data_IF_760932867413
#
_entry.id   IF_760932867413
#
_cell.length_a   1.000
_cell.length_b   1.000
_cell.length_c   1.000
_cell.angle_alpha   90.00
_cell.angle_beta   90.00
_cell.angle_gamma   90.00
#
_symmetry.space_group_name_H-M   'P 1'
#
loop_
_entity.id
_entity.type
_entity.pdbx_description
1 polymer ?
#
# COMPACT_ATOMS: atom_id res chain seq x y z
N UNK A 1 -18.35 17.55 7.73
CA UNK A 1 -17.22 17.03 7.07
C UNK A 1 -15.81 17.45 7.14
N UNK A 2 -14.93 16.92 7.51
CA UNK A 2 -13.60 16.95 7.65
C UNK A 2 -12.76 17.94 6.63
N UNK A 3 -12.31 18.96 6.05
CA UNK A 3 -11.50 19.29 4.67
C UNK A 3 -10.43 18.78 5.06
N UNK A 4 -10.29 18.29 3.47
CA UNK A 4 -8.96 17.62 3.24
C UNK A 4 -7.68 18.35 3.38
N UNK A 5 -6.85 16.89 3.67
CA UNK A 5 -5.69 17.54 4.33
C UNK A 5 -4.80 18.27 3.05
N UNK A 6 -5.20 17.85 2.11
CA UNK A 6 -4.42 18.71 0.87
C UNK A 6 -5.99 19.31 0.05
N UNK A 7 -5.51 20.16 -0.96
CA UNK A 7 -6.07 21.12 -1.31
C UNK A 7 -6.62 20.15 -2.63
N UNK A 8 -7.84 19.79 -3.28
CA UNK A 8 -7.65 19.38 -4.29
C UNK A 8 -6.90 20.09 -5.38
N UNK A 9 -6.83 21.48 -5.72
CA UNK A 9 -5.79 22.09 -6.74
C UNK A 9 -4.58 21.38 -6.58
N UNK A 10 -3.93 21.28 -5.40
CA UNK A 10 -2.78 20.51 -5.15
C UNK A 10 -2.60 19.24 -5.37
N UNK A 11 -3.43 18.59 -5.20
CA UNK A 11 -3.44 16.72 -5.52
C UNK A 11 -4.09 17.06 -6.86
N UNK A 12 -4.22 17.89 -8.20
CA UNK A 12 -4.33 17.69 -9.39
C UNK A 12 -2.61 18.52 -9.82
N UNK A 13 -2.19 19.44 -8.70
CA UNK A 13 -1.27 19.68 -9.19
C UNK A 13 0.48 18.48 -9.69
N UNK A 14 0.07 17.81 -8.30
CA UNK A 14 0.94 16.71 -7.90
C UNK A 14 0.41 15.79 -8.80
N UNK A 15 -0.45 15.31 -9.04
CA UNK A 15 -1.28 14.14 -10.36
C UNK A 15 -0.24 14.79 -11.36
N UNK A 16 0.24 15.78 -11.77
CA UNK A 16 -0.21 16.32 -13.22
C UNK A 16 1.81 15.97 -13.88
N UNK A 17 2.48 15.78 -12.86
CA UNK A 17 3.77 15.42 -12.23
C UNK A 17 3.59 13.56 -12.28
N UNK A 18 3.29 13.01 -12.33
CA UNK A 18 2.95 11.19 -13.01
C UNK A 18 3.13 11.00 -14.15
N UNK A 19 3.89 10.21 -14.81
CA UNK A 19 4.04 9.95 -15.87
C UNK A 19 2.57 9.58 -16.30
N UNK A 20 2.26 9.64 -18.05
CA UNK A 20 1.35 8.55 -18.35
C UNK A 20 0.98 7.21 -18.20
N UNK A 21 -0.42 6.69 -17.78
CA UNK A 21 -0.34 5.51 -16.83
C UNK A 21 -0.87 4.21 -18.31
N UNK A 22 -1.06 3.63 -18.14
CA UNK A 22 -1.46 2.42 -19.29
C UNK A 22 -2.73 2.54 -19.11
N UNK A 23 -3.67 2.16 -20.31
CA UNK A 23 -5.08 2.55 -20.31
C UNK A 23 -5.80 2.04 -19.11
N UNK A 24 -5.20 0.51 -18.93
CA UNK A 24 -5.84 -0.10 -17.93
C UNK A 24 -5.60 0.38 -16.45
N UNK A 25 -4.91 1.16 -16.19
CA UNK A 25 -4.72 1.87 -15.07
C UNK A 25 -5.53 3.63 -14.81
N UNK A 26 -5.99 3.42 -15.94
CA UNK A 26 -6.90 4.91 -16.27
C UNK A 26 -8.45 4.63 -16.08
N UNK A 27 -8.66 3.48 -16.62
CA UNK A 27 -10.04 2.49 -16.66
C UNK A 27 -10.07 2.28 -15.02
N UNK A 28 -9.25 1.78 -14.55
CA UNK A 28 -9.46 1.31 -12.83
C UNK A 28 -9.80 2.41 -11.89
N UNK A 29 -8.77 3.79 -12.47
CA UNK A 29 -9.03 5.35 -11.87
C UNK A 29 -10.57 5.64 -12.10
N UNK A 30 -10.92 5.55 -12.97
CA UNK A 30 -12.29 6.10 -13.62
C UNK A 30 -13.57 5.08 -12.73
N UNK A 31 -13.13 3.87 -13.18
CA UNK A 31 -14.15 2.99 -12.03
C UNK A 31 -13.91 3.47 -10.65
N UNK A 32 -13.07 3.50 -10.05
CA UNK A 32 -12.99 4.07 -8.80
C UNK A 32 -13.50 5.65 -8.40
N UNK A 33 -13.58 6.49 -9.70
CA UNK A 33 -14.34 7.67 -8.61
C UNK A 33 -15.90 7.19 -9.32
N UNK A 34 -16.37 6.23 -10.20
CA UNK A 34 -17.81 6.30 -10.73
C UNK A 34 -18.42 5.37 -9.64
N UNK A 35 -17.65 4.15 -8.58
CA UNK A 35 -18.09 3.69 -7.44
C UNK A 35 -18.04 4.29 -6.29
N UNK A 36 -16.92 4.99 -5.93
CA UNK A 36 -16.89 5.15 -4.96
C UNK A 36 -15.66 4.41 -3.89
N UNK A 37 -15.05 3.22 -5.29
CA UNK A 37 -14.08 2.35 -3.90
C UNK A 37 -12.85 3.05 -3.76
N UNK A 38 -12.13 2.70 -2.86
CA UNK A 38 -11.02 3.23 -2.82
C UNK A 38 -9.78 2.62 -2.86
N UNK A 39 -8.73 3.76 -3.95
CA UNK A 39 -7.66 3.46 -4.62
C UNK A 39 -6.72 4.79 -3.75
N UNK A 40 -5.26 4.21 -3.74
CA UNK A 40 -4.46 4.55 -3.55
C UNK A 40 -4.32 6.31 -3.83
N UNK A 41 -4.77 6.12 -5.37
CA UNK A 41 -4.52 7.09 -6.54
C UNK A 41 -3.34 6.99 -7.22
N UNK A 42 -3.04 8.17 -8.58
CA UNK A 42 -2.06 7.99 -9.29
C UNK A 42 -0.99 8.22 -8.65
N UNK A 43 -0.29 9.60 -7.48
CA UNK A 43 0.54 9.98 -6.65
C UNK A 43 0.94 9.44 -6.18
N UNK A 44 0.19 7.96 -4.78
CA UNK A 44 0.77 7.46 -4.35
C UNK A 44 1.13 6.32 -4.68
N UNK A 45 0.42 5.70 -6.00
CA UNK A 45 1.11 4.40 -6.54
C UNK A 45 2.36 4.92 -7.48
N UNK A 46 2.89 6.33 -7.65
CA UNK A 46 4.14 6.40 -8.57
C UNK A 46 5.09 6.47 -7.26
N UNK A 47 4.34 6.94 -6.05
CA UNK A 47 5.55 6.93 -5.05
C UNK A 47 5.48 5.91 -4.57
N UNK A 48 4.91 4.82 -4.58
CA UNK A 48 5.26 2.84 -4.08
C UNK A 48 5.78 2.20 -5.33
N UNK A 49 5.89 3.02 -6.52
CA UNK A 49 6.26 2.16 -7.60
C UNK A 49 8.26 2.76 -7.55
N UNK A 50 8.41 4.40 -7.21
CA UNK A 50 9.28 4.64 -6.83
C UNK A 50 10.35 4.21 -6.00
N UNK A 51 9.37 3.86 -4.52
CA UNK A 51 10.23 3.11 -3.52
C UNK A 51 10.46 2.12 -3.84
N UNK A 52 10.32 1.14 -4.56
CA UNK A 52 9.91 -0.57 -4.94
C UNK A 52 11.18 -0.28 -5.58
N UNK A 53 11.42 0.23 -6.99
CA UNK A 53 12.49 0.70 -7.95
C UNK A 53 13.98 1.23 -7.03
N UNK A 54 13.65 1.89 -6.01
CA UNK A 54 15.15 2.58 -5.35
C UNK A 54 15.42 1.31 -4.69
N UNK A 55 15.31 0.79 -3.89
CA UNK A 55 15.32 -0.78 -2.90
C UNK A 55 15.60 -1.94 -4.40
N UNK A 56 15.39 -2.13 -4.92
CA UNK A 56 15.16 -2.70 -5.69
C UNK A 56 14.94 -4.19 -6.02
N UNK A 57 13.01 -4.42 -5.24
CA UNK A 57 12.71 -4.65 -4.80
C UNK A 57 11.95 -5.98 -6.20
N UNK A 58 11.95 -6.88 -5.20
CA UNK A 58 12.25 -8.25 -6.43
C UNK A 58 10.89 -8.76 -5.80
N UNK A 59 10.64 -9.43 -4.45
CA UNK A 59 9.85 -10.07 -3.42
C UNK A 59 8.80 -8.76 -2.76
N UNK A 60 7.66 -8.66 -3.32
CA UNK A 60 6.78 -7.85 -2.44
C UNK A 60 5.67 -8.23 -1.82
N UNK A 61 5.23 -7.87 -0.89
CA UNK A 61 4.07 -8.66 0.03
C UNK A 61 2.84 -7.29 -0.05
N UNK A 62 1.87 -7.73 -0.15
CA UNK A 62 0.69 -6.49 -0.65
C UNK A 62 -0.80 -6.81 0.50
N UNK A 63 -0.41 -6.22 1.65
CA UNK A 63 -1.71 -6.30 2.53
C UNK A 63 -2.67 -5.40 2.25
N UNK A 64 -4.28 -6.26 1.92
CA UNK A 64 -5.45 -5.24 1.04
C UNK A 64 -5.39 -4.83 -0.29
N UNK A 65 -5.59 -5.96 -1.05
CA UNK A 65 -4.80 -5.14 -2.43
C UNK A 65 -6.10 -4.67 -3.48
N UNK A 66 -7.47 -4.63 -2.69
CA UNK A 66 -8.78 -4.06 -3.42
C UNK A 66 -8.84 -5.04 -4.68
N UNK A 67 -9.17 -4.21 -6.17
CA UNK A 67 -9.05 -4.85 -7.16
C UNK A 67 -7.74 -4.60 -7.92
N UNK A 68 -6.60 -4.81 -7.32
CA UNK A 68 -5.34 -4.77 -7.75
C UNK A 68 -4.28 -3.36 -8.82
N UNK A 69 -5.31 -1.59 -8.35
CA UNK A 69 -4.79 -0.59 -8.77
C UNK A 69 -3.07 -0.51 -7.57
N UNK A 70 -2.86 -0.67 -6.54
CA UNK A 70 -1.36 -0.51 -5.85
C UNK A 70 -0.96 -1.85 -6.36
N UNK A 71 -1.52 -2.89 -6.24
CA UNK A 71 -0.72 -4.00 -7.03
C UNK A 71 0.28 -3.86 -8.74
N UNK A 72 -0.58 -3.26 -9.53
CA UNK A 72 0.43 -2.46 -10.77
C UNK A 72 1.24 -1.92 -10.69
N UNK A 73 0.93 -1.36 -9.92
CA UNK A 73 2.96 -0.46 -9.31
C UNK A 73 4.22 -1.33 -8.98
N UNK A 74 3.29 -1.94 -8.07
CA UNK A 74 4.35 -2.85 -7.72
C UNK A 74 4.38 -4.17 -8.87
N UNK A 75 4.09 -4.15 -9.35
CA UNK A 75 4.52 -5.43 -10.11
C UNK A 75 4.97 -5.18 -11.62
N UNK A 76 4.80 -3.89 -11.85
CA UNK A 76 5.55 -3.05 -12.97
C UNK A 76 7.24 -2.61 -12.19
N UNK A 77 7.18 -2.22 -10.63
CA UNK A 77 8.38 -1.73 -9.96
C UNK A 77 9.31 -3.18 -10.72
N UNK A 78 8.75 -4.50 -10.11
CA UNK A 78 9.43 -5.82 -9.91
C UNK A 78 9.68 -6.08 -11.24
N UNK A 79 8.89 -6.06 -12.29
CA UNK A 79 9.04 -6.32 -13.58
C UNK A 79 10.26 -5.50 -14.51
N UNK A 80 10.71 -4.80 -13.96
CA UNK A 80 11.55 -3.61 -14.49
C UNK A 80 12.95 -4.00 -13.97
N UNK A 81 12.90 -4.53 -11.80
CA UNK A 81 13.58 -4.95 -10.96
C UNK A 81 14.56 -6.54 -11.91
N UNK A 82 13.69 -6.84 -12.88
CA UNK A 82 14.33 -8.17 -13.65
C UNK A 82 13.50 -9.24 -13.47
N UNK A 83 12.46 -9.03 -12.67
CA UNK A 83 11.12 -9.64 -12.07
C UNK A 83 11.59 -10.78 -10.97
N UNK A 84 10.91 -11.37 -10.50
CA UNK A 84 10.37 -11.74 -8.95
C UNK A 84 8.94 -11.44 -8.81
N UNK A 85 8.16 -11.63 -7.78
CA UNK A 85 6.30 -11.58 -7.44
C UNK A 85 6.07 -10.42 -6.53
N UNK A 86 4.67 -10.50 -6.78
CA UNK A 86 3.89 -9.48 -5.91
C UNK A 86 2.84 -10.43 -5.57
N UNK A 87 2.60 -10.53 -4.29
CA UNK A 87 1.73 -11.59 -3.31
C UNK A 87 0.38 -10.33 -3.15
N UNK A 88 -0.28 -10.53 -3.95
CA UNK A 88 -1.90 -9.82 -3.89
C UNK A 88 -2.62 -10.36 -2.86
N UNK A 89 -2.98 -10.04 -1.36
CA UNK A 89 -3.63 -10.23 -0.47
C UNK A 89 -5.11 -9.75 -0.36
N UNK A 90 -6.22 -10.02 -0.65
CA UNK A 90 -7.66 -9.65 -0.50
C UNK A 90 -8.76 -10.47 -0.04
N UNK A 91 -9.65 -10.13 1.04
CA UNK A 91 -10.38 -11.48 1.81
C UNK A 91 -11.46 -11.69 0.71
N UNK A 92 -11.85 -10.67 -0.58
CA UNK A 92 -12.70 -10.99 -1.82
C UNK A 92 -12.30 -11.43 -3.06
N UNK A 93 -12.93 -12.71 -3.42
CA UNK A 93 -12.73 -13.43 -3.79
C UNK A 93 -13.04 -12.72 -5.87
N UNK A 94 -14.19 -12.01 -5.61
CA UNK A 94 -14.57 -11.36 -6.72
C UNK A 94 -13.32 -9.90 -6.84
N UNK A 95 -13.43 -9.24 -6.37
CA UNK A 95 -12.15 -8.17 -6.22
C UNK A 95 -11.09 -8.94 -6.49
N UNK A 96 -10.30 -10.08 -5.89
CA UNK A 96 -9.18 -11.03 -6.37
C UNK A 96 -9.61 -11.67 -7.94
N UNK A 97 -9.97 -11.94 -8.17
CA UNK A 97 -10.91 -12.25 -9.72
C UNK A 97 -10.49 -10.69 -10.83
N UNK A 98 -11.26 -9.96 -10.46
CA UNK A 98 -11.10 -8.47 -10.92
C UNK A 98 -9.70 -8.28 -11.22
N UNK A 99 -8.97 -8.23 -9.86
CA UNK A 99 -7.59 -7.79 -10.39
C UNK A 99 -7.12 -8.88 -11.47
N UNK A 100 -7.41 -9.93 -11.09
CA UNK A 100 -6.17 -10.94 -11.85
C UNK A 100 -6.43 -10.37 -13.39
N UNK A 101 -7.79 -10.05 -13.66
CA UNK A 101 -8.09 -10.14 -15.40
C UNK A 101 -7.41 -8.56 -15.68
N UNK A 102 -7.71 -7.59 -14.66
CA UNK A 102 -6.50 -6.24 -15.17
C UNK A 102 -5.39 -6.16 -15.41
N UNK A 103 -4.71 -7.03 -14.37
CA UNK A 103 -3.11 -7.47 -14.42
C UNK A 103 -2.85 -8.36 -15.19
N UNK A 104 -3.59 -8.99 -15.50
CA UNK A 104 -3.05 -9.64 -16.92
C UNK A 104 -3.39 -8.90 -18.20
N UNK A 105 -4.45 -8.14 -18.44
CA UNK A 105 -4.42 -7.12 -19.41
C UNK A 105 -2.89 -6.39 -19.49
N UNK A 106 -2.33 -6.19 -18.05
CA UNK A 106 -1.51 -5.57 -18.02
C UNK A 106 0.11 -6.11 -17.74
N UNK A 107 0.02 -7.68 -18.54
CA UNK A 107 1.28 -8.24 -18.87
C UNK A 107 2.03 -8.70 -17.52
N UNK A 108 0.94 -8.54 -16.63
CA UNK A 108 2.05 -8.71 -14.84
C UNK A 108 1.26 -10.51 -14.53
N UNK A 109 0.74 -11.22 -15.41
CA UNK A 109 0.08 -12.67 -15.23
C UNK A 109 1.54 -13.37 -14.01
N UNK A 110 2.42 -13.45 -14.57
CA UNK A 110 3.45 -14.17 -14.57
C UNK A 110 4.55 -13.70 -13.29
N UNK A 111 3.70 -12.96 -12.87
CA UNK A 111 4.25 -11.97 -11.70
C UNK A 111 3.33 -11.93 -10.39
N UNK A 112 2.54 -11.64 -10.88
CA UNK A 112 1.35 -11.52 -9.38
C UNK A 112 1.02 -12.86 -9.28
N UNK A 113 0.96 -13.40 -7.41
CA UNK A 113 0.37 -14.39 -6.94
C UNK A 113 -1.29 -13.38 -6.39
N UNK A 114 -2.10 -14.40 -6.76
CA UNK A 114 -3.14 -14.26 -5.87
C UNK A 114 -3.71 -15.19 -4.63
N UNK A 115 -4.18 -14.67 -3.44
CA UNK A 115 -4.30 -14.60 -2.24
C UNK A 115 -5.86 -14.29 -1.98
N UNK A 116 -6.34 -14.71 -1.73
CA UNK A 116 -8.23 -14.93 -0.90
C UNK A 116 -7.80 -15.30 0.36
N UNK A 117 -7.72 -14.38 1.42
CA UNK A 117 -7.48 -14.75 2.96
C UNK A 117 -6.93 -13.04 3.62
N UNK A 118 -7.46 -13.60 5.31
CA UNK A 118 -7.00 -12.54 6.08
C UNK A 118 -5.65 -12.03 5.80
N UNK A 119 -5.07 -11.07 5.58
CA UNK A 119 -3.62 -10.46 5.10
C UNK A 119 -2.28 -11.36 5.89
N UNK A 120 -2.65 -10.75 7.20
CA UNK A 120 -1.85 -10.27 7.80
C UNK A 120 -1.41 -12.18 8.47
N UNK A 121 -2.35 -13.64 8.74
CA UNK A 121 -2.13 -14.48 8.65
C UNK A 121 -2.04 -15.13 7.32
N UNK A 122 -2.07 -14.99 5.87
CA UNK A 122 -1.55 -15.16 5.28
C UNK A 122 0.36 -14.98 4.90
N UNK A 123 0.59 -13.48 5.01
CA UNK A 123 2.19 -13.21 5.24
C UNK A 123 2.74 -14.25 6.63
N UNK A 124 1.91 -13.99 7.08
CA UNK A 124 2.91 -15.37 8.28
C UNK A 124 3.00 -16.33 8.03
N UNK A 125 2.07 -17.34 7.07
CA UNK A 125 2.06 -18.78 6.11
C UNK A 125 3.27 -18.01 5.25
N UNK A 126 3.40 -17.52 4.30
CA UNK A 126 4.07 -17.03 2.93
C UNK A 126 5.61 -17.31 3.28
N UNK A 127 6.03 -18.59 2.61
CA UNK A 127 7.79 -18.46 2.78
C UNK A 127 8.34 -17.53 2.32
N UNK A 128 9.58 -17.34 2.96
CA UNK A 128 10.65 -16.16 2.17
C UNK A 128 10.23 -15.00 3.22
N UNK A 129 11.38 -14.53 3.02
CA UNK A 129 11.68 -12.56 3.35
C UNK A 129 10.90 -11.95 2.11
N UNK A 130 10.35 -10.61 2.82
CA UNK A 130 10.19 -9.77 1.55
C UNK A 130 10.89 -8.23 1.33
N UNK A 131 10.93 -8.41 0.44
CA UNK A 131 11.75 -6.36 0.00
C UNK A 131 11.08 -5.53 0.42
N UNK A 132 9.74 -5.44 0.16
CA UNK A 132 8.96 -4.64 0.32
C UNK A 132 7.46 -4.91 0.94
N UNK A 133 6.51 -4.86 2.03
CA UNK A 133 5.75 -5.05 2.17
C UNK A 133 4.43 -3.69 2.29
N UNK A 134 3.59 -3.53 1.42
CA UNK A 134 2.98 -2.98 1.51
C UNK A 134 0.82 -3.08 2.60
N UNK A 135 0.59 -2.10 3.37
CA UNK A 135 -0.04 -2.33 4.19
C UNK A 135 -1.48 -1.29 3.87
N UNK A 136 -2.31 -1.81 3.39
CA UNK A 136 -3.48 -1.37 3.76
C UNK A 136 -4.94 -1.81 3.81
N UNK A 137 -5.04 -2.45 5.15
CA UNK A 137 -6.11 -3.52 5.72
C UNK A 137 -6.77 -2.51 6.76
N UNK A 138 -7.90 -2.92 7.32
CA UNK A 138 -8.86 -2.19 8.30
C UNK A 138 -7.40 -1.84 9.66
N UNK A 139 -7.61 -1.06 9.73
CA UNK A 139 -7.03 0.38 10.72
C UNK A 139 -6.78 -0.52 11.91
N UNK A 140 -7.44 -0.77 12.42
CA UNK A 140 -7.23 -1.60 13.90
C UNK A 140 -6.36 -2.35 13.57
N UNK A 141 -6.30 -3.36 12.73
CA UNK A 141 -5.21 -4.64 12.33
C UNK A 141 -3.97 -4.02 12.20
N UNK A 142 -3.73 -2.84 11.96
CA UNK A 142 -2.23 -2.12 12.25
C UNK A 142 -1.31 -3.06 13.14
N UNK A 143 -1.63 -2.56 14.03
CA UNK A 143 -0.62 -2.69 15.32
C UNK A 143 0.04 -4.25 15.48
N UNK A 144 -1.11 -5.27 14.86
CA UNK A 144 -1.11 -6.72 14.74
C UNK A 144 -0.25 -7.10 13.82
N UNK A 145 -0.98 -6.48 12.46
CA UNK A 145 0.01 -6.24 11.29
C UNK A 145 1.36 -6.28 11.32
N UNK A 146 2.11 -5.24 12.18
CA UNK A 146 3.47 -4.95 12.54
C UNK A 146 4.57 -6.13 12.65
N UNK A 147 3.88 -6.97 14.11
CA UNK A 147 4.50 -7.89 14.40
C UNK A 147 4.98 -9.17 13.44
N UNK A 148 3.91 -9.20 12.49
CA UNK A 148 4.05 -10.20 11.26
C UNK A 148 4.85 -9.55 10.18
N UNK A 149 5.11 -8.66 9.98
CA UNK A 149 5.54 -7.48 8.97
C UNK A 149 7.06 -7.46 9.67
N UNK A 150 7.35 -7.17 10.62
CA UNK A 150 8.81 -7.81 11.56
C UNK A 150 9.46 -8.93 10.87
N UNK A 151 8.54 -9.78 11.39
CA UNK A 151 9.40 -11.45 11.05
C UNK A 151 9.20 -11.50 9.61
N UNK A 152 8.68 -10.86 8.32
CA UNK A 152 8.67 -11.22 7.24
C UNK A 152 9.29 -10.19 6.26
N UNK A 153 9.82 -9.01 6.57
CA UNK A 153 10.45 -7.89 5.82
C UNK A 153 12.13 -8.01 6.36
N UNK A 154 13.02 -8.02 5.14
CA UNK A 154 14.08 -8.27 5.25
C UNK A 154 14.86 -7.28 5.97
N UNK A 155 16.09 -7.09 6.63
CA UNK A 155 16.50 -6.09 7.10
C UNK A 155 17.40 -5.55 5.60
N UNK A 156 17.10 -4.11 6.03
CA UNK A 156 16.99 -3.11 4.45
C UNK A 156 15.93 -3.21 3.50
N UNK A 157 14.91 -4.16 3.91
CA UNK A 157 13.53 -3.73 3.18
C UNK A 157 12.86 -2.53 3.58
N UNK A 158 11.78 -2.06 2.93
CA UNK A 158 10.53 -1.18 3.07
C UNK A 158 9.34 -1.44 3.44
N UNK A 159 8.70 -0.66 4.18
CA UNK A 159 7.52 -0.78 5.02
C UNK A 159 6.80 -0.11 4.35
N UNK A 160 5.56 0.40 3.42
CA UNK A 160 4.95 0.95 2.99
C UNK A 160 3.68 1.27 3.81
N UNK A 161 2.66 1.92 4.33
CA UNK A 161 1.65 1.77 4.47
C UNK A 161 0.97 2.82 4.59
N UNK A 162 -0.75 3.01 4.14
CA UNK A 162 -1.28 4.24 3.53
C UNK A 162 -2.59 4.36 4.79
N UNK A 163 -3.16 5.57 4.78
CA UNK A 163 -3.77 6.47 5.64
C UNK A 163 -3.77 6.73 6.86
N UNK A 164 -2.31 7.12 6.99
CA UNK A 164 -1.54 7.69 8.12
C UNK A 164 -2.31 8.71 9.07
N UNK A 165 -2.98 9.66 8.08
CA UNK A 165 -3.37 10.43 8.87
C UNK A 165 -5.15 10.61 8.90
N UNK A 166 -5.92 9.62 8.27
CA UNK A 166 -7.15 9.44 8.88
C UNK A 166 -7.99 10.11 8.91
N UNK A 167 -7.78 11.00 7.22
CA UNK A 167 -8.53 12.21 6.96
C UNK A 167 -8.68 13.56 8.66
N UNK A 168 -7.27 13.36 9.04
CA UNK A 168 -7.02 13.87 9.95
C UNK A 168 -8.11 13.92 11.16
N UNK A 169 -8.33 12.87 11.52
CA UNK A 169 -8.96 12.09 13.03
C UNK A 169 -7.83 11.64 13.79
N UNK A 170 -6.27 11.97 13.11
CA UNK A 170 -5.20 11.02 13.69
C UNK A 170 -4.73 12.98 15.19
N UNK A 171 -5.54 14.06 14.52
CA UNK A 171 -4.68 15.49 14.39
C UNK A 171 -5.33 15.90 15.98
N UNK A 172 -7.03 15.03 16.02
CA UNK A 172 -7.86 15.09 16.81
C UNK A 172 -7.51 14.61 18.73
N UNK A 173 -6.91 15.54 19.57
CA UNK A 173 -6.64 14.60 20.65
C UNK A 173 -7.87 14.46 21.42
N UNK A 174 -8.89 14.38 21.32
CA UNK A 174 -9.87 13.51 22.03
C UNK A 174 -10.46 12.41 20.90
N UNK A 175 -10.25 12.18 19.96
CA UNK A 175 -10.48 10.86 19.21
C UNK A 175 -9.90 9.70 19.84
N UNK A 176 -10.92 8.59 20.58
CA UNK A 176 -10.54 7.45 21.15
C UNK A 176 -11.13 6.44 20.15
N UNK A 177 -11.27 6.93 18.82
CA UNK A 177 -11.71 4.94 17.92
C UNK A 177 -10.71 4.12 18.18
N UNK A 178 -11.17 3.19 18.19
CA UNK A 178 -9.86 1.83 17.75
C UNK A 178 -8.92 2.21 16.72
N UNK A 179 -10.04 2.87 15.89
CA UNK A 179 -9.11 2.85 14.25
C UNK A 179 -8.05 3.92 14.93
N UNK A 180 -8.57 5.17 15.21
CA UNK A 180 -7.23 6.46 15.40
C UNK A 180 -6.07 5.69 16.24
N UNK A 181 -6.62 5.10 17.91
CA UNK A 181 -5.66 4.66 18.56
C UNK A 181 -4.73 3.90 17.99
N UNK A 182 -5.14 2.65 16.96
CA UNK A 182 -4.33 1.95 16.26
C UNK A 182 -3.61 2.34 15.26
N UNK A 183 -4.00 3.56 14.99
CA UNK A 183 -2.95 4.09 13.79
C UNK A 183 -1.62 5.01 14.70
N UNK A 184 -2.04 5.48 15.51
CA UNK A 184 -1.07 6.13 17.05
C UNK A 184 -0.28 5.04 17.14
N UNK A 185 -0.79 3.75 17.93
CA UNK A 185 -0.12 3.12 18.16
C UNK A 185 0.78 2.01 17.20
N UNK A 186 0.57 2.56 16.31
CA UNK A 186 1.47 1.88 14.91
C UNK A 186 2.50 3.16 14.60
N UNK A 187 2.33 3.90 14.36
CA UNK A 187 2.75 5.23 14.20
C UNK A 187 4.14 5.00 15.43
N UNK A 188 3.69 5.22 17.06
CA UNK A 188 4.41 5.38 17.72
C UNK A 188 5.63 4.01 17.84
N UNK A 189 5.26 2.96 17.58
CA UNK A 189 6.40 1.72 17.53
C UNK A 189 6.79 1.86 16.13
N UNK A 190 6.92 2.57 15.04
CA UNK A 190 6.97 2.61 14.02
C UNK A 190 8.65 4.26 14.08
N UNK A 191 7.84 5.01 14.85
CA UNK A 191 9.12 5.94 15.12
C UNK A 191 9.78 6.04 16.33
N UNK A 192 9.38 5.03 17.49
CA UNK A 192 10.51 5.35 18.51
C UNK A 192 10.69 4.36 18.62
N UNK A 193 10.53 3.14 17.81
CA UNK A 193 11.10 1.67 17.67
C UNK A 193 12.88 1.69 17.04
N UNK A 194 13.80 0.61 17.83
CA UNK A 194 14.47 0.48 17.03
C UNK A 194 14.98 -0.39 15.83
N UNK A 195 14.27 -0.95 15.51
CA UNK A 195 14.09 -1.89 14.16
C UNK A 195 13.59 -0.94 12.97
N UNK A 196 13.13 0.24 13.38
CA UNK A 196 12.93 1.59 12.44
C UNK A 196 13.48 2.26 11.71
N UNK A 197 13.77 2.94 10.86
CA UNK A 197 13.87 4.31 10.53
C UNK A 197 12.66 5.08 9.58
N UNK A 198 11.46 5.42 10.03
CA UNK A 198 10.67 5.86 9.38
C UNK A 198 10.04 7.36 9.62
N UNK A 199 9.44 7.28 7.98
CA UNK A 199 8.44 9.08 7.98
C UNK A 199 7.27 8.96 7.24
N UNK A 200 6.39 10.09 7.76
CA UNK A 200 5.10 10.35 7.02
C UNK A 200 5.44 11.34 6.21
N UNK A 201 5.18 10.68 4.74
CA UNK A 201 4.66 11.79 3.72
C UNK A 201 3.75 11.67 3.20
N UNK A 202 3.15 13.44 4.09
CA UNK A 202 1.83 13.82 3.66
C UNK A 202 0.92 14.11 2.18
N UNK A 203 0.93 12.92 1.52
CA UNK A 203 0.22 12.42 0.34
C UNK A 203 -0.91 12.04 0.40
N UNK A 204 -1.93 12.77 -0.15
CA UNK A 204 -3.36 11.73 0.21
C UNK A 204 -3.58 12.00 1.63
N UNK A 205 -3.83 10.98 1.98
CA UNK A 205 -4.37 10.87 3.43
C UNK A 205 -3.03 10.15 3.95
N UNK A 206 -1.67 10.70 3.48
CA UNK A 206 -0.71 10.29 4.83
C UNK A 206 -0.07 9.04 3.78
N UNK A 207 1.29 8.39 3.51
CA UNK A 207 1.80 7.41 3.43
C UNK A 207 3.12 7.50 4.26
N UNK A 208 3.02 6.43 5.24
CA UNK A 208 3.85 6.00 5.96
C UNK A 208 5.36 5.44 5.09
N UNK A 209 6.80 5.61 4.88
CA UNK A 209 7.62 5.01 4.06
C UNK A 209 8.60 4.28 6.02
N UNK A 210 9.02 3.52 5.64
CA UNK A 210 9.68 2.86 6.77
C UNK A 210 10.78 1.68 6.22
N UNK A 211 12.10 1.97 6.78
CA UNK A 211 13.11 1.47 6.13
C UNK A 211 13.72 0.30 7.32
N UNK A 212 13.47 -0.89 6.79
CA UNK A 212 13.81 -1.97 8.29
C UNK A 212 15.54 -1.89 8.14
N UNK A 213 15.75 -1.64 9.72
CA UNK A 213 17.25 -1.82 10.16
C UNK A 213 18.11 -3.43 9.99
#
# INVERSE_FOLDING_TARGET
MAEPLLSEKLDRYLESFVPPRAGELVEMEAEARRTGFPIIGPTCGHFCYLVARLIGARQVFEMGSGYGYSTAWFARAVQENGGGRVVHTVWDAALSQKARARLTTLGYADIVEYRVAEAAAELRRTDGAFDLVFLDIDKEGYPAALDVIEDKLRPGGALLTDNMLLSGSILQDGDRSARTQAVREFTRRIMEGDHWIGSIVPQRDGLLLAYRR
#
